data_IF_251690421093
#
_entry.id   IF_251690421093
#
_cell.length_a   1.000
_cell.length_b   1.000
_cell.length_c   1.000
_cell.angle_alpha   90.00
_cell.angle_beta   90.00
_cell.angle_gamma   90.00
#
_symmetry.space_group_name_H-M   'P 1'
#
loop_
_entity.id
_entity.type
_entity.pdbx_description
1 polymer ?
#
# COMPACT_ATOMS: atom_id res chain seq x y z
N UNK A 1 3.64 3.70 14.28
CA UNK A 1 5.01 2.43 14.06
C UNK A 1 6.23 2.66 12.60
N UNK A 2 5.39 3.76 11.89
CA UNK A 2 6.75 4.35 10.97
C UNK A 2 8.04 4.59 11.11
N UNK A 3 8.23 6.04 12.43
CA UNK A 3 9.30 6.48 12.57
C UNK A 3 9.83 5.54 14.16
N UNK A 4 9.39 3.88 14.33
CA UNK A 4 9.98 3.39 15.14
C UNK A 4 11.10 2.58 15.08
N UNK A 5 12.03 2.20 15.74
CA UNK A 5 12.68 1.41 14.85
C UNK A 5 12.51 -0.24 15.03
N UNK A 6 13.35 -0.78 13.70
CA UNK A 6 13.25 -2.09 13.44
C UNK A 6 13.44 -3.05 14.51
N UNK A 7 14.10 -3.22 15.22
CA UNK A 7 14.10 -3.76 16.38
C UNK A 7 12.46 -4.03 17.20
N UNK A 8 12.27 -3.35 17.83
CA UNK A 8 10.84 -2.45 18.61
C UNK A 8 9.79 -3.38 17.16
N UNK A 9 10.03 -3.06 16.07
CA UNK A 9 8.85 -3.72 15.07
C UNK A 9 9.28 -4.96 14.58
N UNK A 10 10.00 -5.27 14.72
CA UNK A 10 10.51 -6.99 14.88
C UNK A 10 9.67 -7.71 15.84
N UNK A 11 10.23 -7.30 17.46
CA UNK A 11 10.31 -7.78 18.28
C UNK A 11 8.03 -7.71 18.99
N UNK A 12 7.60 -6.77 18.28
CA UNK A 12 6.57 -6.92 18.24
C UNK A 12 5.81 -8.27 17.06
N UNK A 13 6.24 -8.14 16.16
CA UNK A 13 6.03 -9.13 15.13
C UNK A 13 6.32 -10.35 15.92
N UNK A 14 7.51 -10.60 17.00
CA UNK A 14 7.82 -11.96 17.26
C UNK A 14 6.32 -12.42 18.22
N UNK A 15 6.48 -11.31 19.06
CA UNK A 15 5.82 -11.22 20.50
C UNK A 15 3.79 -11.69 20.01
N UNK A 16 3.51 -11.28 19.04
CA UNK A 16 2.32 -11.72 18.34
C UNK A 16 2.36 -12.85 17.50
N UNK A 17 3.43 -13.54 17.08
CA UNK A 17 3.42 -14.58 16.07
C UNK A 17 3.01 -14.47 14.71
N UNK A 18 3.10 -12.99 14.56
CA UNK A 18 3.18 -12.18 12.94
C UNK A 18 4.29 -13.10 11.48
N UNK A 19 3.84 -13.62 10.95
CA UNK A 19 4.66 -14.15 9.92
C UNK A 19 4.71 -13.49 8.45
N UNK A 20 6.22 -13.05 8.29
CA UNK A 20 6.46 -12.11 7.31
C UNK A 20 6.39 -12.88 6.04
N UNK A 21 6.39 -12.89 5.27
CA UNK A 21 6.01 -13.45 3.66
C UNK A 21 7.51 -12.90 3.27
N UNK A 22 7.94 -13.24 2.09
CA UNK A 22 9.59 -13.35 1.89
C UNK A 22 9.89 -12.36 1.46
N UNK A 23 9.17 -11.12 0.82
CA UNK A 23 9.49 -10.17 -0.04
C UNK A 23 8.81 -9.11 1.31
N UNK A 24 7.98 -9.04 2.31
CA UNK A 24 8.38 -8.35 3.56
C UNK A 24 9.30 -8.46 4.27
N UNK A 25 10.00 -9.18 4.76
CA UNK A 25 11.33 -10.26 5.42
C UNK A 25 12.84 -9.47 4.71
N UNK A 26 12.48 -9.23 3.18
CA UNK A 26 14.08 -8.97 2.70
C UNK A 26 13.56 -6.81 2.46
N UNK A 27 12.49 -6.75 3.05
CA UNK A 27 12.10 -5.49 2.67
C UNK A 27 11.98 -4.33 3.90
N UNK A 28 12.38 -4.19 4.90
CA UNK A 28 12.50 -3.61 6.27
C UNK A 28 11.18 -2.32 6.50
N UNK A 29 11.36 -1.34 5.43
CA UNK A 29 10.47 -0.79 5.12
C UNK A 29 8.93 -1.07 5.09
N UNK A 30 8.74 -2.16 5.08
CA UNK A 30 7.27 -2.36 4.95
C UNK A 30 6.74 -3.23 6.24
N UNK A 31 7.92 -3.31 7.00
CA UNK A 31 7.51 -3.58 8.79
C UNK A 31 6.27 -2.67 9.37
N UNK A 32 6.80 -1.43 9.10
CA UNK A 32 5.66 -0.34 9.76
C UNK A 32 4.28 -0.79 9.54
N UNK A 33 3.80 -1.26 8.30
CA UNK A 33 2.42 -1.48 8.20
C UNK A 33 2.11 -3.06 8.33
N UNK A 34 2.69 -3.68 8.83
CA UNK A 34 2.47 -5.06 9.41
C UNK A 34 2.48 -4.98 11.06
N UNK A 35 3.82 -4.59 11.64
CA UNK A 35 4.03 -4.51 13.20
C UNK A 35 3.06 -3.17 13.55
N UNK A 36 2.35 -2.37 12.94
CA UNK A 36 1.23 -1.52 13.45
C UNK A 36 0.21 -1.91 13.21
N UNK A 37 -0.46 -2.73 12.23
CA UNK A 37 -1.50 -3.59 12.75
C UNK A 37 -1.93 -3.94 13.71
N UNK A 38 -0.56 -4.85 14.23
CA UNK A 38 -0.42 -6.15 15.01
C UNK A 38 -0.68 -5.16 16.55
N UNK A 39 0.29 -3.89 16.25
CA UNK A 39 0.26 -3.60 17.63
C UNK A 39 -1.19 -2.64 18.13
N UNK A 40 -2.27 -2.02 17.18
CA UNK A 40 -3.50 -1.77 16.77
C UNK A 40 -4.02 -2.79 17.12
N UNK A 41 -3.99 -3.90 17.20
CA UNK A 41 -4.97 -5.05 17.31
C UNK A 41 -4.69 -5.63 18.73
N UNK A 42 -3.56 -5.74 19.28
CA UNK A 42 -3.41 -6.50 20.55
C UNK A 42 -2.68 -5.32 21.62
N UNK A 43 -2.22 -4.32 21.30
CA UNK A 43 -2.10 -3.12 22.46
C UNK A 43 -3.18 -2.21 22.43
N UNK A 44 -3.47 -1.51 21.88
CA UNK A 44 -4.72 -0.86 21.68
C UNK A 44 -5.93 -1.65 21.77
N UNK A 45 -6.09 -2.80 21.76
CA UNK A 45 -7.78 -3.79 21.48
C UNK A 45 -8.42 -3.06 20.35
N UNK A 46 -7.94 -2.41 19.13
CA UNK A 46 -8.86 -2.40 18.44
C UNK A 46 -9.03 -3.29 17.55
N UNK A 47 -9.98 -3.69 17.29
CA UNK A 47 -10.20 -5.19 16.65
C UNK A 47 -11.15 -5.01 15.07
N UNK A 48 -11.62 -3.37 15.25
CA UNK A 48 -12.06 -3.42 13.68
C UNK A 48 -11.40 -4.18 12.32
N UNK A 49 -12.10 -4.64 11.62
CA UNK A 49 -11.48 -5.41 10.79
C UNK A 49 -10.91 -4.64 9.51
N UNK A 50 -11.69 -4.18 9.42
CA UNK A 50 -11.68 -2.92 7.81
C UNK A 50 -10.55 -1.84 8.73
N UNK A 51 -10.51 -1.45 9.36
CA UNK A 51 -9.25 -0.27 10.39
C UNK A 51 -7.95 -0.91 10.11
N UNK A 52 -7.95 -2.28 11.10
CA UNK A 52 -6.85 -3.31 11.09
C UNK A 52 -6.28 -3.46 9.75
N UNK A 53 -7.18 -3.61 8.40
CA UNK A 53 -6.30 -3.70 6.83
C UNK A 53 -6.30 -2.71 6.26
N UNK A 54 -6.96 -1.38 6.36
CA UNK A 54 -6.54 -0.51 6.10
C UNK A 54 -4.99 -0.04 6.47
N UNK A 55 -4.72 -0.36 7.83
CA UNK A 55 -3.36 -0.10 8.16
C UNK A 55 -2.44 -0.80 7.58
N UNK A 56 -2.55 -2.24 7.23
CA UNK A 56 -1.72 -3.85 6.98
C UNK A 56 -1.48 -3.48 5.56
N UNK A 57 -2.04 -2.69 4.90
CA UNK A 57 -2.06 -2.09 3.18
C UNK A 57 -1.86 -0.99 3.03
N UNK A 58 -1.33 -0.32 3.80
CA UNK A 58 -1.12 1.35 3.37
C UNK A 58 -0.03 1.33 2.28
N UNK A 59 0.88 0.34 2.77
CA UNK A 59 2.19 0.21 1.77
C UNK A 59 1.88 -0.16 0.36
N UNK A 60 1.84 -1.34 0.56
CA UNK A 60 1.73 -2.22 -0.61
C UNK A 60 0.19 -1.98 -1.70
N UNK A 61 -0.86 -1.53 -0.88
CA UNK A 61 -1.85 -1.71 -1.55
C UNK A 61 -2.51 -3.26 -1.73
N UNK A 62 -3.36 -3.62 -1.95
CA UNK A 62 -3.86 -5.32 -2.51
C UNK A 62 -5.14 -5.01 -2.97
N UNK A 63 -5.37 -6.27 -3.89
CA UNK A 63 -6.71 -6.59 -4.94
C UNK A 63 -7.96 -6.31 -4.00
N UNK A 64 -9.37 -5.92 -4.25
CA UNK A 64 -10.18 -6.00 -3.45
C UNK A 64 -10.39 -4.68 -2.12
N UNK A 65 -9.50 -4.13 -2.27
CA UNK A 65 -9.20 -2.28 -1.19
C UNK A 65 -10.72 -1.97 -1.03
N UNK A 66 -11.11 -1.77 0.36
CA UNK A 66 -11.98 -1.19 0.93
C UNK A 66 -11.97 0.44 0.22
N UNK A 67 -12.83 1.21 0.78
CA UNK A 67 -12.82 2.89 0.26
C UNK A 67 -11.79 3.66 1.11
N UNK A 68 -11.92 2.92 2.45
CA UNK A 68 -11.03 3.28 3.85
C UNK A 68 -9.57 3.09 3.43
N UNK A 69 -9.32 1.89 3.32
CA UNK A 69 -8.06 1.38 2.74
C UNK A 69 -7.83 2.06 1.65
N UNK A 70 -8.00 2.39 0.79
CA UNK A 70 -7.67 3.51 -0.60
C UNK A 70 -7.80 4.77 -0.36
N UNK A 71 -8.53 5.44 0.71
CA UNK A 71 -8.11 6.83 0.94
C UNK A 71 -7.20 6.96 1.78
N UNK A 72 -6.51 5.91 3.27
CA UNK A 72 -5.86 5.85 3.81
C UNK A 72 -4.33 5.13 2.74
N UNK A 73 -4.24 4.94 1.54
CA UNK A 73 -3.11 4.52 0.70
C UNK A 73 -2.75 6.22 0.01
N UNK A 74 -3.65 6.44 -0.52
CA UNK A 74 -3.71 7.87 -1.07
C UNK A 74 -3.44 9.14 0.32
N UNK A 75 -3.79 8.92 1.07
CA UNK A 75 -3.26 10.33 1.98
C UNK A 75 -1.91 9.76 2.62
N UNK A 76 -1.16 8.87 2.37
CA UNK A 76 0.14 8.84 3.09
C UNK A 76 1.05 9.35 2.09
N UNK A 77 0.58 9.22 0.53
CA UNK A 77 1.30 9.71 -0.77
C UNK A 77 1.12 11.23 -0.94
N UNK A 78 -0.15 11.37 0.38
CA UNK A 78 -0.39 12.95 -0.33
C UNK A 78 0.09 13.89 0.79
N UNK A 79 0.25 13.67 2.09
CA UNK A 79 0.01 14.00 3.18
C UNK A 79 1.15 15.56 2.70
N UNK A 80 1.15 17.03 4.02
CA UNK A 80 1.28 17.46 3.98
C UNK A 80 3.32 17.81 4.06
N UNK A 81 3.30 16.58 4.74
CA UNK A 81 4.99 16.75 5.18
C UNK A 81 5.84 15.46 4.03
N UNK A 82 5.15 15.04 2.78
CA UNK A 82 5.93 14.43 1.81
C UNK A 82 6.34 15.55 0.90
N UNK A 83 7.50 15.21 0.84
CA UNK A 83 8.36 16.05 -0.50
C UNK A 83 9.28 14.64 -1.44
N UNK A 84 8.31 14.95 -2.45
CA UNK A 84 9.59 14.21 -3.45
C UNK A 84 8.55 14.77 -5.03
N UNK A 85 9.35 14.43 -6.08
CA UNK A 85 9.18 15.09 -7.23
C UNK A 85 8.30 15.05 -7.31
N UNK A 86 7.30 13.97 -7.55
CA UNK A 86 5.87 13.83 -8.45
C UNK A 86 4.87 14.12 -7.00
N UNK A 87 5.45 14.46 -6.06
CA UNK A 87 4.17 14.79 -4.68
C UNK A 87 2.99 16.06 -5.82
N UNK A 88 3.52 16.97 -6.37
CA UNK A 88 2.82 17.71 -7.04
C UNK A 88 1.41 17.00 -7.62
N UNK A 89 1.75 16.31 -8.63
CA UNK A 89 0.61 15.42 -9.73
C UNK A 89 0.41 14.51 -9.05
N UNK A 90 0.62 13.42 -7.95
CA UNK A 90 -0.14 12.71 -7.05
C UNK A 90 -1.24 13.73 -6.23
N UNK A 91 -1.09 14.25 -5.83
CA UNK A 91 -2.11 15.44 -5.12
C UNK A 91 -3.31 15.84 -6.08
N UNK A 92 -2.37 16.64 -7.39
CA UNK A 92 -3.24 16.69 -8.46
C UNK A 92 -4.53 15.48 -8.93
N UNK A 93 -4.08 14.39 -9.40
CA UNK A 93 -3.95 13.21 -9.25
C UNK A 93 -5.95 12.56 -8.01
N UNK A 94 -5.14 12.89 -7.09
CA UNK A 94 -6.19 12.49 -5.47
C UNK A 94 -7.12 13.30 -5.45
N UNK A 95 -7.35 15.15 -6.62
CA UNK A 95 -8.57 15.75 -6.77
C UNK A 95 -9.15 15.33 -7.97
N UNK A 96 -8.82 14.87 -8.72
CA UNK A 96 -9.31 13.70 -10.07
C UNK A 96 -10.05 12.87 -9.00
N UNK A 97 -9.80 11.53 -9.18
CA UNK A 97 -10.24 10.86 -8.12
C UNK A 97 -9.25 9.79 -6.90
N UNK A 98 -9.80 9.01 -6.40
CA UNK A 98 -8.74 8.02 -5.63
C UNK A 98 -8.30 7.03 -6.50
N UNK A 99 -8.92 6.63 -7.30
CA UNK A 99 -8.17 5.26 -8.72
C UNK A 99 -7.32 6.35 -9.38
N UNK A 100 -7.30 7.22 -9.96
CA UNK A 100 -6.34 7.83 -10.77
C UNK A 100 -4.83 8.03 -9.46
N UNK A 101 -5.20 8.41 -8.64
CA UNK A 101 -4.05 8.70 -7.62
C UNK A 101 -3.62 7.15 -7.01
N UNK A 102 -4.35 5.98 -7.07
CA UNK A 102 -3.77 4.86 -6.47
C UNK A 102 -2.81 4.70 -7.78
N UNK A 103 -3.31 4.99 -8.63
CA UNK A 103 -3.06 3.95 -10.06
C UNK A 103 -1.43 4.86 -10.20
N UNK A 104 -1.53 6.15 -10.07
CA UNK A 104 -0.36 7.21 -10.08
C UNK A 104 0.71 6.73 -8.76
N UNK A 105 0.10 6.41 -7.75
CA UNK A 105 1.02 5.93 -6.56
C UNK A 105 1.77 4.75 -6.70
N UNK A 106 1.00 3.72 -6.93
CA UNK A 106 1.47 2.15 -7.55
C UNK A 106 2.33 1.88 -8.94
N UNK A 107 2.30 2.77 -9.44
CA UNK A 107 3.68 2.96 -10.76
C UNK A 107 4.36 3.90 -10.43
N UNK A 108 4.27 4.76 -9.61
CA UNK A 108 5.38 5.37 -8.83
C UNK A 108 6.36 4.36 -8.10
N UNK A 109 5.95 3.77 -6.92
CA UNK A 109 6.44 2.64 -6.19
C UNK A 109 7.13 1.93 -7.26
N UNK A 110 6.48 1.30 -8.30
CA UNK A 110 6.93 0.03 -9.12
C UNK A 110 8.19 0.21 -9.70
N UNK A 111 7.99 1.58 -10.21
CA UNK A 111 8.92 2.60 -11.07
C UNK A 111 10.37 2.44 -10.11
N UNK A 112 10.24 2.94 -8.81
CA UNK A 112 11.35 3.13 -7.74
C UNK A 112 12.08 1.76 -7.60
N UNK A 113 10.86 1.38 -7.31
CA UNK A 113 11.69 -0.63 -6.69
C UNK A 113 12.50 -1.46 -7.99
N UNK A 114 11.60 -0.91 -9.16
CA UNK A 114 12.51 -1.75 -10.51
C UNK A 114 14.09 -1.46 -10.69
N UNK A 115 14.08 0.52 -10.27
CA UNK A 115 14.82 1.11 -10.89
C UNK A 115 16.39 0.98 -9.29
N UNK A 116 16.03 0.84 -8.07
CA UNK A 116 16.49 0.11 -7.69
C UNK A 116 17.30 -1.13 -6.92
N UNK A 117 16.34 -2.46 -8.20
CA UNK A 117 16.72 -3.50 -7.97
C UNK A 117 16.12 -4.35 -6.67
N UNK A 118 15.01 -3.44 -5.76
CA UNK A 118 14.37 -3.90 -5.33
C UNK A 118 13.11 -5.17 -5.36
N UNK A 119 13.04 -5.99 -4.77
CA UNK A 119 11.64 -6.96 -5.01
C UNK A 119 10.18 -6.05 -4.82
N UNK A 120 8.92 -6.39 -5.34
CA UNK A 120 7.79 -5.82 -5.78
C UNK A 120 7.41 -6.98 -5.11
N UNK A 121 6.22 -6.57 -4.00
CA UNK A 121 5.25 -7.09 -3.19
C UNK A 121 4.15 -8.14 -4.08
N UNK A 122 4.21 -8.85 -3.94
CA UNK A 122 2.95 -9.92 -4.94
C UNK A 122 1.28 -8.76 -4.85
N UNK A 123 1.12 -8.21 -3.35
CA UNK A 123 -0.13 -7.52 -3.75
C UNK A 123 -0.10 -6.09 -4.37
N UNK A 124 0.89 -5.49 -4.22
CA UNK A 124 1.24 -4.46 -5.25
C UNK A 124 1.03 -4.12 -6.69
N UNK A 125 1.42 -5.63 -6.97
CA UNK A 125 1.11 -6.32 -8.42
C UNK A 125 0.00 -6.33 -8.46
N UNK A 126 -0.77 -7.00 -7.72
CA UNK A 126 -2.69 -7.25 -7.68
C UNK A 126 -3.35 -5.91 -7.45
N UNK A 127 -2.79 -5.27 -7.28
CA UNK A 127 -3.42 -3.73 -6.90
C UNK A 127 -3.46 -3.50 -8.14
N UNK A 128 -2.35 -3.15 -8.82
CA UNK A 128 -2.11 -2.49 -10.02
C UNK A 128 -3.18 -3.27 -11.01
N UNK A 129 -2.66 -4.47 -11.17
CA UNK A 129 -3.37 -5.18 -12.13
C UNK A 129 -5.05 -4.93 -11.94
N UNK A 130 -5.90 -5.26 -11.00
CA UNK A 130 -7.24 -4.86 -10.87
C UNK A 130 -7.68 -3.35 -11.40
N UNK A 131 -7.04 -2.69 -10.87
CA UNK A 131 -7.19 -0.76 -11.61
C UNK A 131 -7.06 -1.23 -12.65
N UNK A 132 -5.99 -1.61 -13.73
CA UNK A 132 -5.60 -1.04 -15.31
C UNK A 132 -6.86 -2.14 -15.93
N UNK A 133 -6.78 -3.28 -15.77
CA UNK A 133 -8.06 -3.86 -16.05
C UNK A 133 -9.38 -3.58 -15.63
N UNK A 134 -9.95 -2.55 -14.70
CA UNK A 134 -11.46 -2.33 -14.48
C UNK A 134 -10.89 -0.91 -15.58
N UNK A 135 -10.03 -0.40 -15.54
CA UNK A 135 -10.30 0.80 -16.97
C UNK A 135 -10.09 0.41 -17.90
N UNK A 136 -9.58 -0.35 -18.21
CA UNK A 136 -9.97 -1.09 -20.01
C UNK A 136 -11.15 -1.42 -20.32
N UNK A 137 -11.45 -2.46 -19.20
CA UNK A 137 -13.14 -2.37 -19.22
C UNK A 137 -14.12 -1.67 -18.82
N UNK A 138 -13.67 -0.59 -18.24
CA UNK A 138 -14.88 0.89 -18.68
C UNK A 138 -14.25 1.70 -19.97
N UNK A 139 -13.72 1.51 -20.54
CA UNK A 139 -12.96 2.22 -21.74
C UNK A 139 -13.60 1.32 -23.05
N UNK A 140 -14.19 0.70 -22.93
CA UNK A 140 -14.65 -0.73 -23.59
C UNK A 140 -13.50 -1.67 -24.61
N UNK A 141 -12.30 -1.37 -24.10
CA UNK A 141 -11.40 -2.34 -24.55
C UNK A 141 -10.91 -3.46 -25.04
N UNK A 142 -12.05 -4.37 -23.98
CA UNK A 142 -12.03 -5.95 -24.13
C UNK A 142 -13.23 -5.93 -25.73
N UNK A 143 -12.61 -5.05 -26.65
CA UNK A 143 -13.17 -5.77 -27.94
C UNK A 143 -12.53 -7.34 -28.29
N UNK A 144 -13.23 -8.18 -28.76
CA UNK A 144 -13.13 -9.20 -28.82
C UNK A 144 -12.12 -9.36 -29.56
N UNK A 145 -10.92 -9.00 -29.80
CA UNK A 145 -9.37 -9.22 -30.84
C UNK A 145 -8.93 -10.81 -30.64
N UNK A 146 -9.37 -11.34 -31.09
CA UNK A 146 -8.70 -12.53 -31.25
C UNK A 146 -7.96 -12.62 -32.23
#
# INVERSE_FOLDING_TARGET
MKDTDGKTQLQILKDFAILLTDVERAVPQLWHAVSGAAFVEHILELTDAEILTAIRYQTTGRAGMSLLERVLFVADFTSADREYPDVAEMRRRAEESLESAMLYGISYTVRELLERGNPIHPDTVAAYNEIVLAQRTAQGGLSDEK
#
